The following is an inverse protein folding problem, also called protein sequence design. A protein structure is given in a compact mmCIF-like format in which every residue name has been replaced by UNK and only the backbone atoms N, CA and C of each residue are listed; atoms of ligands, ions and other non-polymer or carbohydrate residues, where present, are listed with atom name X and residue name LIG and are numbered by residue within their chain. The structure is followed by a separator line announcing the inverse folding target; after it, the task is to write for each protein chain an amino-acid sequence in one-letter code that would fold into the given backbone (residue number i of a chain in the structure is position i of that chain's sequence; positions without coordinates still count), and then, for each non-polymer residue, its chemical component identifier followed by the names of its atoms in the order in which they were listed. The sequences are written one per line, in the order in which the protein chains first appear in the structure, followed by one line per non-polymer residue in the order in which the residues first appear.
data_IF_964960472096
#
_entry.id   IF_964960472096
#
_cell.length_a   1.000
_cell.length_b   1.000
_cell.length_c   1.000
_cell.angle_alpha   90.00
_cell.angle_beta   90.00
_cell.angle_gamma   90.00
#
_symmetry.space_group_name_H-M   'P 1'
#
loop_
_entity.id
_entity.type
_entity.pdbx_description
1 polymer ?
#
# COMPACT_ATOMS: atom_id res chain seq x y z
N UNK A 1 16.98 11.11 1.61
CA UNK A 1 16.03 11.44 0.51
C UNK A 1 15.27 10.43 0.94
N UNK A 2 14.43 10.79 1.36
CA UNK A 2 13.13 9.76 1.69
C UNK A 2 12.29 9.29 0.07
N UNK A 3 12.04 9.97 -0.72
CA UNK A 3 12.24 9.63 -2.10
C UNK A 3 12.64 8.43 -2.77
N UNK A 4 14.25 8.65 -3.21
CA UNK A 4 15.34 7.63 -2.98
C UNK A 4 15.09 5.94 -2.34
N UNK A 5 14.51 6.55 -0.87
CA UNK A 5 14.07 4.95 -0.03
C UNK A 5 12.75 4.57 -0.74
N UNK A 6 12.09 4.92 -0.78
CA UNK A 6 10.24 4.41 -1.47
C UNK A 6 10.56 3.98 -2.70
N UNK A 7 11.21 4.52 -3.71
CA UNK A 7 12.09 3.72 -5.02
C UNK A 7 12.73 2.82 -4.67
N UNK A 8 13.42 2.28 -4.16
CA UNK A 8 14.51 1.93 -3.38
C UNK A 8 13.49 0.19 -3.04
N UNK A 9 12.73 0.75 -2.26
CA UNK A 9 11.50 -0.19 -1.56
C UNK A 9 10.48 -0.69 -2.76
N UNK A 10 10.04 0.25 -3.57
CA UNK A 10 8.84 -0.19 -4.50
C UNK A 10 10.01 -1.29 -5.61
N UNK A 11 11.26 -0.76 -6.36
CA UNK A 11 12.00 -1.65 -7.15
C UNK A 11 12.03 -3.18 -6.48
N UNK A 12 12.12 -3.05 -5.03
CA UNK A 12 12.42 -4.58 -4.13
C UNK A 12 11.21 -5.26 -4.44
N UNK A 13 10.01 -4.45 -3.90
CA UNK A 13 8.81 -5.03 -4.38
C UNK A 13 8.48 -5.95 -5.75
N UNK A 14 8.60 -5.30 -6.88
CA UNK A 14 8.84 -6.20 -7.93
C UNK A 14 9.60 -6.74 -8.86
N UNK A 15 11.30 -6.91 -7.59
CA UNK A 15 12.11 -7.91 -7.99
C UNK A 15 11.10 -9.26 -7.22
N UNK A 16 10.66 -8.77 -6.20
CA UNK A 16 9.84 -9.74 -5.45
C UNK A 16 9.08 -10.79 -6.13
N UNK A 17 8.32 -9.87 -6.55
CA UNK A 17 6.94 -10.07 -7.61
C UNK A 17 7.42 -10.86 -8.66
N UNK A 18 8.74 -10.11 -9.68
CA UNK A 18 8.90 -11.50 -10.67
C UNK A 18 9.53 -13.00 -10.04
N UNK A 19 9.81 -12.64 -8.51
CA UNK A 19 10.54 -14.05 -8.61
C UNK A 19 9.23 -15.36 -8.14
N UNK A 20 8.00 -14.71 -7.64
CA UNK A 20 7.20 -15.63 -7.93
C UNK A 20 6.77 -16.46 -6.57
N UNK A 21 7.23 -16.47 -5.49
CA UNK A 21 7.28 -17.22 -4.44
C UNK A 21 8.21 -16.19 -3.27
N UNK A 22 7.09 -15.45 -2.40
CA UNK A 22 7.28 -14.32 -1.56
C UNK A 22 7.50 -15.21 -0.34
N UNK A 23 8.07 -14.39 0.59
CA UNK A 23 7.93 -15.35 1.98
C UNK A 23 6.81 -14.17 2.68
N UNK A 24 5.94 -14.93 3.16
CA UNK A 24 4.70 -13.39 3.45
C UNK A 24 5.18 -12.78 4.89
N UNK A 25 5.96 -12.63 5.39
CA UNK A 25 6.44 -12.61 6.45
C UNK A 25 7.95 -10.91 5.99
N UNK A 26 8.22 -11.55 4.94
CA UNK A 26 9.06 -10.41 4.26
C UNK A 26 8.33 -9.55 3.26
N UNK A 27 7.27 -10.32 3.01
CA UNK A 27 6.31 -9.24 2.29
C UNK A 27 5.51 -7.78 3.46
N UNK A 28 4.95 -8.61 4.42
CA UNK A 28 4.65 -7.63 5.29
C UNK A 28 5.70 -6.66 5.73
N UNK A 29 6.97 -6.60 6.45
CA UNK A 29 7.96 -6.01 6.46
C UNK A 29 8.02 -5.01 5.25
N UNK A 30 8.38 -5.62 4.14
CA UNK A 30 8.57 -4.53 2.98
C UNK A 30 7.24 -3.53 2.44
N UNK A 31 6.14 -4.45 2.72
CA UNK A 31 4.88 -3.29 3.10
C UNK A 31 5.48 -2.22 4.13
N UNK A 32 5.24 -2.45 5.32
CA UNK A 32 5.28 -1.68 5.85
C UNK A 32 6.85 -0.63 5.55
N UNK A 33 8.02 -0.98 5.46
CA UNK A 33 8.68 0.01 4.77
C UNK A 33 8.18 0.76 3.69
N UNK A 34 7.28 0.50 2.77
CA UNK A 34 7.23 0.77 1.58
C UNK A 34 6.39 1.97 2.68
N UNK A 35 5.29 2.21 3.29
CA UNK A 35 4.00 3.17 3.82
C UNK A 35 4.95 4.10 4.78
N UNK A 36 6.38 3.40 5.40
CA UNK A 36 6.55 4.44 6.16
C UNK A 36 7.67 5.17 5.49
N UNK A 37 8.43 4.97 4.37
CA UNK A 37 9.10 5.96 3.25
C UNK A 37 8.01 6.80 2.83
N UNK A 38 7.00 6.11 2.28
CA UNK A 38 5.73 7.41 1.57
C UNK A 38 5.42 8.04 2.40
N UNK A 39 5.30 8.00 3.58
CA UNK A 39 4.75 9.16 5.03
C UNK A 39 5.59 10.19 4.86
N UNK A 40 7.04 10.04 4.96
CA UNK A 40 8.17 11.30 4.45
C UNK A 40 7.72 11.74 2.83
N UNK A 41 7.49 11.15 1.81
CA UNK A 41 7.87 11.60 0.57
C UNK A 41 6.99 12.46 0.30
N UNK A 42 7.19 13.61 0.04
CA UNK A 42 6.36 14.78 -0.22
C UNK A 42 5.40 14.44 -1.51
N UNK A 43 5.87 13.99 -2.25
CA UNK A 43 4.76 13.47 -3.68
C UNK A 43 3.69 13.26 -3.10
N UNK A 44 3.81 12.18 -2.18
CA UNK A 44 2.55 11.18 -1.80
C UNK A 44 1.56 11.66 -1.27
N UNK A 45 2.74 12.33 -0.37
CA UNK A 45 1.50 13.54 0.81
C UNK A 45 1.02 14.09 0.05
N UNK A 46 1.15 14.89 -0.70
CA UNK A 46 0.44 15.92 -1.60
C UNK A 46 -0.63 15.40 -2.91
N UNK A 47 -0.50 14.20 -2.94
CA UNK A 47 -1.31 13.43 -3.65
C UNK A 47 -2.54 12.83 -2.97
N UNK A 48 -2.53 13.08 -1.40
CA UNK A 48 -3.24 12.58 -0.38
C UNK A 48 -3.56 14.17 0.05
N UNK A 49 -3.29 14.97 -0.49
CA UNK A 49 -3.90 16.35 0.23
C UNK A 49 -5.25 16.01 -0.77
N UNK A 50 -6.68 16.60 0.06
CA UNK A 50 -7.84 16.98 0.18
C UNK A 50 -8.48 15.75 0.26
N UNK A 51 -7.35 14.31 0.53
CA UNK A 51 -8.64 13.22 0.20
C UNK A 51 -8.94 13.38 1.89
N UNK A 52 -10.51 12.62 1.73
CA UNK A 52 -10.91 12.23 3.15
C UNK A 52 -9.79 11.24 3.98
N UNK A 53 -9.95 11.82 5.59
CA UNK A 53 -9.45 10.62 6.43
C UNK A 53 -10.42 9.18 6.85
N UNK A 54 -8.96 8.61 6.81
CA UNK A 54 -9.74 7.11 7.10
C UNK A 54 -8.88 5.66 7.26
N UNK A 55 -8.81 4.70 7.96
CA UNK A 55 -8.03 4.11 8.38
C UNK A 55 -8.67 2.43 7.92
N UNK A 56 -7.94 1.58 7.83
CA UNK A 56 -7.91 0.14 7.21
C UNK A 56 -6.78 -0.57 7.99
N UNK A 57 -7.25 -2.19 8.19
CA UNK A 57 -6.82 -2.94 8.76
C UNK A 57 -6.19 -3.71 6.78
N UNK A 58 -4.62 -4.36 6.51
CA UNK A 58 -4.08 -4.67 5.83
C UNK A 58 -3.94 -5.98 6.12
N UNK A 59 -4.51 -7.15 5.88
CA UNK A 59 -4.34 -8.35 5.82
C UNK A 59 -3.49 -9.22 4.96
N UNK A 60 -1.97 -9.81 4.90
CA UNK A 60 -1.41 -10.73 4.14
C UNK A 60 -1.91 -12.06 4.67
N UNK A 61 -2.53 -12.80 3.73
CA UNK A 61 -3.79 -13.68 4.27
C UNK A 61 -2.58 -14.76 4.80
N UNK A 62 -1.64 -15.41 3.96
CA UNK A 62 -0.52 -16.42 4.21
C UNK A 62 0.69 -15.98 4.97
N UNK A 63 0.38 -14.61 5.70
CA UNK A 63 1.09 -14.53 7.01
C UNK A 63 0.35 -14.30 8.05
N UNK A 64 1.19 -13.94 9.40
CA UNK A 64 0.18 -14.26 10.66
C UNK A 64 0.58 -12.69 11.22
N UNK A 65 0.48 -11.94 10.38
CA UNK A 65 0.84 -10.14 11.06
C UNK A 65 -0.12 -9.33 9.91
N UNK A 66 -0.36 -8.05 10.58
CA UNK A 66 -1.35 -7.20 9.21
C UNK A 66 -0.24 -5.38 9.82
N UNK A 67 -0.72 -4.79 8.76
CA UNK A 67 -0.94 -3.55 8.96
C UNK A 67 -2.01 -2.53 8.96
N UNK A 68 -1.86 -1.50 10.42
CA UNK A 68 -2.74 -0.64 10.20
C UNK A 68 -2.18 0.77 9.69
N UNK A 69 -3.10 1.09 8.99
CA UNK A 69 -2.97 1.93 8.08
C UNK A 69 -3.86 3.35 7.67
N UNK A 70 -3.48 4.35 8.18
CA UNK A 70 -4.28 5.31 7.71
C UNK A 70 -3.71 6.32 7.10
N UNK A 71 -4.75 7.21 6.44
CA UNK A 71 -4.62 8.08 5.35
C UNK A 71 -5.62 9.38 5.07
N UNK A 72 -5.21 10.34 4.70
CA UNK A 72 -6.29 11.36 4.28
C UNK A 72 -5.17 12.50 4.86
N UNK A 73 -5.82 13.77 3.97
CA UNK A 73 -5.58 15.29 4.16
C UNK A 73 -3.95 15.31 4.54
N UNK A 74 -3.69 14.71 3.26
CA UNK A 74 -1.86 14.82 3.62
C UNK A 74 -0.88 14.24 4.42
N UNK A 75 -2.01 13.42 5.01
CA UNK A 75 -0.88 12.72 6.38
C UNK A 75 -1.33 11.23 5.94
N UNK A 76 -0.39 10.44 6.45
CA UNK A 76 0.10 8.80 5.95
C UNK A 76 0.69 8.26 7.21
N UNK A 77 -0.08 6.81 7.54
CA UNK A 77 0.80 6.70 8.81
C UNK A 77 0.13 5.25 8.64
N UNK A 78 1.40 4.11 9.30
CA UNK A 78 1.00 3.09 9.28
C UNK A 78 2.51 2.24 10.27
N UNK A 79 1.44 0.94 11.17
CA UNK A 79 2.30 0.41 12.07
C UNK A 79 1.98 -0.94 11.75
N UNK A 80 2.98 -1.73 12.46
CA UNK A 80 2.50 -3.64 12.82
C UNK A 80 1.14 -3.38 13.68
N UNK A 81 0.67 -4.34 13.43
CA UNK A 81 -1.04 -4.83 13.77
C UNK A 81 -1.32 -6.31 14.24
N UNK A 82 -2.34 -6.61 15.04
CA UNK A 82 -3.29 -7.70 14.94
C UNK A 82 -4.00 -8.27 13.96
N UNK A 83 -4.10 -9.67 13.41
CA UNK A 83 -4.94 -9.44 12.19
C UNK A 83 -6.32 -9.21 12.67
N UNK A 84 -6.53 -9.22 13.91
CA UNK A 84 -8.16 -9.38 14.48
C UNK A 84 -8.69 -7.69 14.83
N UNK A 85 -8.17 -6.61 14.45
CA UNK A 85 -8.51 -5.40 14.62
C UNK A 85 -10.17 -5.58 14.18
N UNK A 86 -10.09 -4.33 14.57
CA UNK A 86 -12.23 -3.75 14.76
C UNK A 86 -11.55 -2.69 13.13
N UNK A 87 -12.78 -2.64 12.59
CA UNK A 87 -12.71 -1.78 11.73
C UNK A 87 -12.72 -2.54 9.96
N UNK A 88 -12.71 -1.26 8.68
CA UNK A 88 -12.22 -1.91 7.55
C UNK A 88 -10.94 -2.48 7.41
N UNK A 89 -10.90 -3.69 6.69
CA UNK A 89 -10.21 -4.71 6.63
C UNK A 89 -9.88 -5.02 4.72
N UNK A 90 -8.63 -5.06 4.37
CA UNK A 90 -7.80 -5.01 2.99
C UNK A 90 -7.13 -6.68 3.17
N UNK A 91 -7.61 -7.91 2.59
CA UNK A 91 -7.14 -9.11 2.51
C UNK A 91 -6.46 -9.29 1.30
N UNK A 92 -5.20 -10.03 1.32
CA UNK A 92 -4.82 -10.26 -0.07
C UNK A 92 -3.77 -11.09 0.11
N UNK A 93 -3.33 -12.11 -0.62
CA UNK A 93 -1.84 -12.77 -0.57
C UNK A 93 -1.05 -11.64 -0.55
N UNK A 94 0.77 -12.34 -0.21
CA UNK A 94 1.87 -11.21 -0.52
C UNK A 94 2.13 -11.50 -1.83
N UNK A 95 1.95 -11.99 -2.62
CA UNK A 95 2.39 -12.08 -4.16
C UNK A 95 1.14 -10.67 -4.87
N UNK A 96 0.10 -10.98 -4.26
CA UNK A 96 -0.69 -9.61 -4.65
C UNK A 96 -0.43 -8.49 -4.20
N UNK A 97 -0.21 -8.69 -3.09
CA UNK A 97 0.42 -7.07 -2.01
C UNK A 97 1.45 -6.80 -3.00
N UNK A 98 2.50 -7.37 -3.18
CA UNK A 98 3.64 -6.88 -3.77
C UNK A 98 3.24 -6.39 -5.28
N UNK A 99 2.59 -6.78 -5.90
CA UNK A 99 2.34 -6.30 -6.91
C UNK A 99 1.30 -5.43 -7.00
N UNK A 100 0.35 -4.75 -6.23
CA UNK A 100 -0.17 -3.57 -5.82
C UNK A 100 1.03 -2.55 -5.36
N UNK A 101 1.66 -3.07 -4.93
CA UNK A 101 2.78 -2.25 -3.90
C UNK A 101 3.44 -1.44 -4.81
N UNK A 102 3.90 -2.54 -5.55
CA UNK A 102 5.24 -2.21 -7.33
C UNK A 102 4.85 -1.83 -8.22
N UNK A 103 3.45 -1.93 -8.55
CA UNK A 103 2.65 -1.06 -9.05
C UNK A 103 2.43 -1.84 -10.38
N UNK A 104 2.47 -2.80 -10.47
CA UNK A 104 2.31 -3.85 -11.15
C UNK A 104 0.60 -4.53 -11.51
N UNK A 105 0.52 -3.96 -10.45
CA UNK A 105 -1.19 -4.67 -10.35
C UNK A 105 -2.43 -3.52 -10.20
N UNK A 106 -2.82 -2.99 -10.65
CA UNK A 106 -3.99 -1.88 -10.78
C UNK A 106 -4.91 -2.34 -9.57
N UNK A 107 -5.28 -1.38 -8.41
CA UNK A 107 -6.35 -1.47 -7.26
C UNK A 107 -7.77 -2.20 -7.72
N UNK A 108 -8.53 -1.82 -8.47
CA UNK A 108 -9.35 -1.88 -9.22
C UNK A 108 -9.46 -3.14 -9.78
N UNK A 109 -8.77 -3.53 -10.63
CA UNK A 109 -8.34 -4.86 -11.12
C UNK A 109 -7.97 -6.11 -10.49
N UNK A 110 -7.23 -6.22 -9.33
CA UNK A 110 -7.05 -7.04 -8.16
C UNK A 110 -8.51 -6.65 -7.20
N UNK A 111 -9.00 -6.18 -7.19
CA UNK A 111 -10.23 -6.41 -6.67
C UNK A 111 -11.31 -6.76 -7.53
N UNK A 112 -11.84 -6.09 -8.85
CA UNK A 112 -12.74 -6.98 -9.15
C UNK A 112 -12.40 -8.52 -9.93
N UNK A 113 -11.16 -9.12 -10.01
CA UNK A 113 -10.76 -10.53 -9.92
C UNK A 113 -10.67 -11.19 -8.89
N UNK A 114 -11.28 -10.18 -7.75
CA UNK A 114 -10.78 -11.32 -6.55
C UNK A 114 -9.88 -11.31 -5.79
N UNK A 115 -8.78 -11.09 -6.12
CA UNK A 115 -7.51 -10.93 -5.84
C UNK A 115 -7.30 -10.08 -4.52
N UNK A 116 -7.89 -9.53 -4.49
CA UNK A 116 -8.12 -8.63 -3.21
C UNK A 116 -9.79 -8.27 -2.46
N UNK A 117 -9.72 -8.96 -0.86
CA UNK A 117 -10.97 -9.08 -0.41
C UNK A 117 -11.26 -7.45 0.78
N UNK A 118 -12.14 -6.79 0.27
CA UNK A 118 -12.26 -5.82 1.31
C UNK A 118 -13.72 -6.40 2.19
N UNK A 119 -13.41 -6.23 3.42
CA UNK A 119 -14.58 -6.23 4.31
C UNK A 119 -14.65 -5.14 4.94
N UNK A 120 -15.75 -4.03 4.30
CA UNK A 120 -15.90 -3.04 4.64
C UNK A 120 -17.34 -2.72 4.05
N UNK A 121 -17.87 -1.08 4.68
CA UNK A 121 -18.65 -0.77 4.06
C UNK A 121 -18.64 -0.33 2.94
N UNK A 122 -20.28 0.38 2.39
CA UNK A 122 -19.87 0.68 0.80
C UNK A 122 -19.10 2.24 0.75
N UNK A 123 -19.04 3.04 1.62
CA UNK A 123 -18.54 4.37 2.30
C UNK A 123 -16.88 4.15 2.10
N UNK A 124 -16.32 3.20 3.06
CA UNK A 124 -15.17 2.65 3.24
C UNK A 124 -14.62 2.24 2.24
N UNK A 125 -15.54 1.40 1.49
CA UNK A 125 -14.78 0.48 0.36
C UNK A 125 -14.26 1.94 -0.62
N UNK A 126 -15.33 3.00 -0.63
CA UNK A 126 -14.81 4.01 -2.00
C UNK A 126 -13.86 4.77 -1.53
N UNK A 127 -13.68 4.74 0.33
CA UNK A 127 -12.15 5.57 0.28
C UNK A 127 -11.11 4.82 0.11
N UNK A 128 -11.21 3.22 0.57
CA UNK A 128 -10.03 2.61 -0.11
C UNK A 128 -9.78 2.73 -1.24
N UNK A 129 -10.72 2.82 -2.13
CA UNK A 129 -10.47 2.84 -3.70
C UNK A 129 -9.38 3.97 -3.78
N UNK A 130 -10.05 5.27 -3.39
CA UNK A 130 -9.78 6.37 -3.85
C UNK A 130 -7.82 6.29 -3.03
N UNK A 131 -7.90 6.20 -2.55
CA UNK A 131 -6.81 6.30 -1.29
C UNK A 131 -5.82 5.55 -2.15
N UNK A 132 -6.11 3.91 -2.41
CA UNK A 132 -5.14 3.26 -2.89
C UNK A 132 -4.70 4.08 -4.31
N UNK A 133 -5.96 4.54 -4.94
CA UNK A 133 -4.95 5.21 -6.29
C UNK A 133 -4.18 6.64 -6.38
N UNK A 134 -4.86 7.14 -5.45
CA UNK A 134 -3.89 8.34 -4.69
C UNK A 134 -2.09 7.86 -4.60
N UNK A 135 -2.24 6.55 -3.94
CA UNK A 135 -1.21 6.20 -3.22
C UNK A 135 -0.24 6.09 -4.66
N UNK A 136 -0.85 5.22 -5.32
CA UNK A 136 -0.01 4.99 -6.72
C UNK A 136 0.46 6.12 -7.41
N UNK A 137 -0.74 7.04 -7.31
CA UNK A 137 -0.05 8.19 -8.17
C UNK A 137 1.19 9.00 -7.54
N UNK A 138 1.47 8.81 -6.12
CA UNK A 138 2.40 9.48 -5.78
C UNK A 138 3.42 8.81 -5.78
N UNK A 139 3.30 7.44 -5.85
CA UNK A 139 4.58 6.35 -6.26
C UNK A 139 5.02 7.01 -7.41
N UNK A 140 4.20 7.15 -8.36
CA UNK A 140 4.42 7.43 -9.84
C UNK A 140 5.47 8.84 -9.99
N UNK A 141 4.64 9.89 -9.37
CA UNK A 141 5.73 10.95 -9.35
C UNK A 141 6.85 11.21 -8.19
N UNK A 142 6.35 10.20 -7.26
CA UNK A 142 8.14 10.02 -6.36
C UNK A 142 9.33 9.82 -7.65
N UNK A 143 8.90 8.52 -8.48
CA UNK A 143 9.59 7.56 -9.38
C UNK A 143 10.26 8.35 -10.32
N UNK A 144 9.21 9.72 -10.53
CA UNK A 144 9.55 10.50 -11.80
C UNK A 144 10.60 11.76 -11.25
N UNK A 145 10.14 11.98 -10.09
CA UNK A 145 10.88 13.05 -9.43
C UNK A 145 12.58 11.86 -9.27
N UNK A 146 13.00 11.21 -9.13
CA UNK A 146 13.74 10.27 -8.39
C UNK A 146 14.44 10.23 -9.96
N UNK A 147 14.00 9.96 -10.94
CA UNK A 147 14.58 9.72 -12.03
C UNK A 147 15.41 11.45 -13.40
N UNK A 148 14.98 11.92 -12.17
CA UNK A 148 15.18 13.47 -12.71
C UNK A 148 16.78 13.73 -12.36
N UNK A 149 17.45 13.08 -11.53
CA UNK A 149 18.57 14.00 -11.15
C UNK A 149 19.88 13.07 -11.84
#
# INVERSE_FOLDING_TARGET
MTALALVAALDEAKDLAARGIPVPEAVTDLVLRILAAASDTPAVLDALKGASEGRALLRITDGARAIEFQAGDGKLFAELAEPKGKGPKVDATALTGLGLLGGTLKPWLAFTRGLVICRAGITELRWLQQTAERLQRGYEDARRLGSAR
#
